data_IF_500131341314
#
_entry.id   IF_500131341314
#
_cell.length_a   1.000
_cell.length_b   1.000
_cell.length_c   1.000
_cell.angle_alpha   90.00
_cell.angle_beta   90.00
_cell.angle_gamma   90.00
#
_symmetry.space_group_name_H-M   'P 1'
#
loop_
_entity.id
_entity.type
_entity.pdbx_description
1 polymer ?
#
# COMPACT_ATOMS: atom_id res chain seq x y z
N UNK A 1 -2.54 -17.28 -4.73
CA UNK A 1 -1.62 -17.87 -3.87
C UNK A 1 -1.07 -18.96 -3.67
N UNK A 2 0.04 -19.65 -3.01
CA UNK A 2 0.56 -20.89 -3.23
C UNK A 2 0.19 -21.79 -2.02
N UNK A 3 -0.90 -22.04 -1.29
CA UNK A 3 -1.65 -22.39 -0.91
C UNK A 3 -2.00 -23.49 -1.57
N UNK A 4 -2.29 -24.87 -0.73
CA UNK A 4 -2.88 -26.12 -1.39
C UNK A 4 -3.56 -26.53 -0.27
N UNK A 5 -4.51 -27.12 -0.30
CA UNK A 5 -5.53 -27.77 0.77
C UNK A 5 -4.86 -29.02 1.21
N UNK A 6 -3.54 -29.71 0.46
CA UNK A 6 -3.00 -31.19 0.39
C UNK A 6 -4.42 -32.15 0.44
N UNK A 7 -5.66 -32.24 -0.26
CA UNK A 7 -6.36 -32.79 -0.73
C UNK A 7 -6.50 -32.71 -2.51
N UNK A 8 -6.08 -33.50 -3.10
CA UNK A 8 -6.15 -33.78 -4.43
C UNK A 8 -7.65 -33.32 -5.38
N UNK A 9 -8.64 -34.00 -4.32
CA UNK A 9 -9.89 -33.52 -4.89
C UNK A 9 -10.58 -32.27 -4.70
N UNK A 10 -9.60 -31.74 -3.79
CA UNK A 10 -10.35 -30.02 -3.71
C UNK A 10 -8.83 -29.19 -4.93
N UNK A 11 -8.13 -29.60 -4.52
CA UNK A 11 -6.98 -28.76 -5.12
C UNK A 11 -7.04 -29.39 -7.19
N UNK A 12 -7.15 -30.27 -7.14
CA UNK A 12 -7.31 -30.73 -8.83
C UNK A 12 -8.33 -29.46 -10.02
N UNK A 13 -9.28 -29.06 -9.08
CA UNK A 13 -10.36 -28.48 -9.55
C UNK A 13 -9.75 -26.98 -9.60
N UNK A 14 -9.09 -27.12 -8.68
CA UNK A 14 -8.56 -24.92 -8.44
C UNK A 14 -7.71 -25.21 -9.35
N UNK A 15 -6.52 -25.90 -9.29
CA UNK A 15 -5.46 -25.56 -9.88
C UNK A 15 -5.15 -26.14 -11.30
N UNK A 16 -6.14 -26.96 -11.94
CA UNK A 16 -5.92 -27.98 -12.63
C UNK A 16 -4.99 -29.32 -12.45
N UNK A 17 -4.55 -29.93 -13.67
CA UNK A 17 -4.05 -30.96 -13.37
C UNK A 17 -2.74 -30.63 -13.76
N UNK A 18 -1.83 -30.86 -12.46
CA UNK A 18 -0.58 -30.89 -11.63
C UNK A 18 0.82 -31.64 -12.51
N UNK A 19 0.01 -32.61 -13.11
CA UNK A 19 0.59 -34.13 -12.83
C UNK A 19 2.01 -33.58 -14.07
N UNK A 20 1.90 -33.16 -14.59
CA UNK A 20 2.59 -32.29 -16.17
C UNK A 20 3.37 -30.80 -15.95
N UNK A 21 3.04 -30.49 -14.25
CA UNK A 21 3.73 -29.44 -14.17
C UNK A 21 4.96 -29.46 -14.25
N UNK A 22 5.80 -28.25 -14.54
CA UNK A 22 7.52 -28.11 -14.32
C UNK A 22 7.82 -28.58 -12.52
N UNK A 23 9.13 -29.35 -12.33
CA UNK A 23 9.85 -29.24 -11.11
C UNK A 23 9.48 -28.14 -10.22
N UNK A 24 9.94 -26.75 -10.58
CA UNK A 24 10.01 -25.67 -10.02
C UNK A 24 8.33 -25.44 -9.20
N UNK A 25 7.39 -25.80 -10.28
CA UNK A 25 6.09 -25.12 -9.69
C UNK A 25 5.09 -26.72 -8.55
N UNK A 26 5.75 -27.81 -8.99
CA UNK A 26 5.45 -28.75 -8.03
C UNK A 26 6.20 -29.08 -6.60
N UNK A 27 7.83 -28.61 -6.69
CA UNK A 27 8.37 -28.60 -5.77
C UNK A 27 8.82 -27.07 -5.14
N UNK A 28 7.92 -26.17 -5.29
CA UNK A 28 8.20 -25.08 -4.57
C UNK A 28 8.46 -25.02 -3.54
N UNK A 29 8.88 -24.51 -2.39
CA UNK A 29 9.21 -24.44 -1.02
C UNK A 29 7.66 -23.47 -0.29
N UNK A 30 7.56 -22.73 -1.55
CA UNK A 30 6.45 -21.49 -0.77
C UNK A 30 5.31 -22.23 -1.00
N UNK A 31 4.79 -23.46 -1.19
CA UNK A 31 3.49 -24.39 -1.36
C UNK A 31 3.55 -25.09 0.07
N UNK A 32 2.33 -24.20 0.68
CA UNK A 32 1.73 -25.32 1.95
C UNK A 32 0.88 -25.63 1.76
N UNK A 33 0.82 -26.84 2.43
CA UNK A 33 -0.45 -27.90 2.86
C UNK A 33 -0.96 -27.62 3.73
N UNK A 34 -2.02 -27.15 4.52
CA UNK A 34 -2.52 -26.94 5.85
C UNK A 34 -4.05 -27.94 6.36
N UNK A 35 -3.78 -29.00 5.28
CA UNK A 35 -5.28 -30.01 5.26
C UNK A 35 -6.38 -29.17 5.79
N UNK A 36 -6.88 -27.88 6.08
CA UNK A 36 -7.88 -27.22 6.58
C UNK A 36 -7.94 -26.63 7.97
N UNK A 37 -6.88 -27.45 8.57
CA UNK A 37 -6.90 -27.69 10.19
C UNK A 37 -6.64 -26.74 11.10
N UNK A 38 -6.12 -25.13 11.06
CA UNK A 38 -6.60 -24.17 10.92
C UNK A 38 -7.99 -23.67 10.89
N UNK A 39 -8.15 -23.61 9.61
CA UNK A 39 -9.41 -23.12 9.13
C UNK A 39 -10.71 -23.96 9.90
N UNK A 40 -11.23 -25.14 9.53
CA UNK A 40 -11.66 -25.99 10.75
C UNK A 40 -11.77 -25.67 11.74
N UNK A 41 -10.57 -25.64 12.88
CA UNK A 41 -10.24 -25.27 13.99
C UNK A 41 -11.18 -23.90 14.00
N UNK A 42 -10.56 -22.51 13.93
CA UNK A 42 -11.24 -21.20 13.59
C UNK A 42 -12.85 -21.02 13.56
N UNK A 43 -13.72 -22.21 12.27
CA UNK A 43 -15.31 -22.14 12.01
C UNK A 43 -15.49 -22.78 13.19
N UNK A 44 -15.03 -23.96 13.95
CA UNK A 44 -15.40 -24.82 14.70
C UNK A 44 -15.78 -23.34 16.21
N UNK A 45 -14.85 -23.12 16.27
CA UNK A 45 -14.45 -21.42 17.19
C UNK A 45 -15.27 -20.62 17.22
N UNK A 46 -15.54 -20.05 16.10
CA UNK A 46 -16.66 -18.51 15.67
C UNK A 46 -18.06 -19.40 15.90
N UNK A 47 -18.06 -21.01 15.26
CA UNK A 47 -19.84 -21.05 15.42
C UNK A 47 -20.17 -21.35 16.69
N UNK A 48 -19.07 -21.91 17.88
CA UNK A 48 -18.92 -21.96 18.90
C UNK A 48 -18.93 -20.84 19.95
N UNK A 49 -18.32 -20.00 19.85
CA UNK A 49 -18.23 -18.40 20.21
C UNK A 49 -19.81 -17.70 19.79
N UNK A 50 -20.23 -17.89 18.83
CA UNK A 50 -21.30 -16.95 18.51
C UNK A 50 -22.73 -17.74 19.28
N UNK A 51 -22.50 -19.11 19.18
CA UNK A 51 -23.71 -19.48 20.17
C UNK A 51 -23.47 -19.53 21.56
N UNK A 52 -22.17 -19.14 22.02
CA UNK A 52 -21.95 -19.47 24.11
C UNK A 52 -22.18 -18.04 24.45
N UNK A 53 -21.13 -17.18 23.21
CA UNK A 53 -21.44 -15.84 23.90
C UNK A 53 -21.48 -14.55 22.69
N UNK A 54 -22.75 -14.48 22.20
CA UNK A 54 -22.76 -13.94 21.17
C UNK A 54 -22.10 -12.41 20.87
N UNK A 55 -22.32 -11.78 22.37
CA UNK A 55 -21.96 -10.11 22.16
C UNK A 55 -20.26 -10.11 22.13
N UNK A 56 -19.52 -11.12 22.63
CA UNK A 56 -18.04 -11.06 22.39
C UNK A 56 -17.70 -12.00 21.31
N UNK A 57 -18.27 -12.74 20.65
CA UNK A 57 -18.32 -12.82 19.19
C UNK A 57 -18.64 -12.10 18.44
N UNK A 58 -19.47 -10.93 18.34
CA UNK A 58 -19.33 -9.97 17.49
C UNK A 58 -18.41 -8.89 17.37
N UNK A 59 -17.89 -8.67 18.64
CA UNK A 59 -16.71 -7.72 18.45
C UNK A 59 -15.72 -8.55 18.11
N UNK A 60 -15.05 -9.69 18.18
CA UNK A 60 -13.98 -10.32 17.40
C UNK A 60 -14.20 -10.32 16.34
N UNK A 61 -15.73 -10.47 15.79
CA UNK A 61 -15.91 -10.44 14.58
C UNK A 61 -16.05 -9.01 13.70
N UNK A 62 -16.11 -8.38 14.03
CA UNK A 62 -15.95 -6.78 13.77
C UNK A 62 -14.81 -6.77 13.70
N UNK A 63 -13.84 -6.92 14.54
CA UNK A 63 -11.97 -6.71 14.51
C UNK A 63 -11.91 -7.67 13.04
N UNK A 64 -11.92 -8.62 13.17
CA UNK A 64 -12.04 -9.39 11.99
C UNK A 64 -12.52 -8.71 10.37
N UNK A 65 -13.86 -8.28 10.34
CA UNK A 65 -14.12 -7.46 9.51
C UNK A 65 -13.46 -6.20 8.83
N UNK A 66 -13.27 -5.87 10.31
CA UNK A 66 -12.74 -4.03 9.94
C UNK A 66 -11.27 -4.12 9.62
N UNK A 67 -10.51 -5.20 10.01
CA UNK A 67 -8.90 -5.36 9.82
C UNK A 67 -8.90 -6.31 8.46
N UNK A 68 -9.85 -6.75 7.89
CA UNK A 68 -9.89 -7.58 6.57
C UNK A 68 -10.81 -6.97 5.65
N UNK A 69 -11.88 -7.32 5.41
CA UNK A 69 -12.75 -7.26 3.97
C UNK A 69 -12.90 -5.71 3.99
N UNK A 70 -12.78 -4.50 5.53
CA UNK A 70 -12.84 -3.63 5.10
C UNK A 70 -11.80 -2.92 4.87
N UNK A 71 -10.21 -3.61 5.01
CA UNK A 71 -8.91 -2.92 5.01
C UNK A 71 -9.48 -3.43 3.12
N UNK A 72 -9.43 -4.30 2.52
CA UNK A 72 -9.79 -5.03 0.91
C UNK A 72 -10.62 -3.55 0.30
N UNK A 73 -11.69 -3.20 0.73
CA UNK A 73 -12.11 -2.41 0.10
C UNK A 73 -11.73 -1.16 -0.04
N UNK A 74 -11.43 -0.68 0.97
CA UNK A 74 -10.68 0.68 1.28
C UNK A 74 -9.55 0.72 0.28
N UNK A 75 -8.44 -0.28 0.28
CA UNK A 75 -7.31 -0.09 -0.15
C UNK A 75 -7.55 -0.33 -1.80
N UNK A 76 -8.82 -1.19 -2.45
CA UNK A 76 -9.55 -0.75 -3.30
C UNK A 76 -7.95 -1.60 -4.54
N UNK A 77 -7.01 -2.80 -4.20
CA UNK A 77 -6.16 -3.01 -5.09
C UNK A 77 -6.29 -2.84 -6.67
N UNK A 78 -5.61 -3.02 -7.30
CA UNK A 78 -5.34 -3.06 -9.21
C UNK A 78 -5.13 -4.36 -9.19
N UNK A 79 -6.32 -5.02 -10.34
CA UNK A 79 -5.72 -6.70 -10.40
C UNK A 79 -4.09 -7.28 -10.76
N UNK A 80 -3.59 -5.53 -11.67
CA UNK A 80 -2.16 -5.94 -12.15
C UNK A 80 -1.42 -4.99 -10.90
N UNK A 81 -1.51 -5.35 -10.16
CA UNK A 81 -0.43 -4.60 -9.38
C UNK A 81 1.00 -5.49 -8.73
N UNK A 82 1.68 -5.25 -8.86
CA UNK A 82 3.08 -6.49 -9.37
C UNK A 82 3.22 -6.94 -7.73
N UNK A 83 3.26 -6.23 -6.58
CA UNK A 83 3.05 -6.33 -5.42
C UNK A 83 1.57 -6.98 -4.88
N UNK A 84 1.96 -8.28 -3.97
CA UNK A 84 0.77 -8.69 -3.21
C UNK A 84 1.18 -7.76 -1.91
N UNK A 85 -0.10 -7.23 -1.28
CA UNK A 85 0.06 -6.65 0.41
C UNK A 85 -0.74 -7.08 1.36
N UNK A 86 -0.98 -8.36 1.44
CA UNK A 86 -1.29 -9.11 2.11
C UNK A 86 -0.98 -9.02 3.85
N UNK A 87 0.41 -8.09 4.28
CA UNK A 87 0.51 -7.72 5.61
C UNK A 87 -0.30 -6.63 6.02
N UNK A 88 -0.82 -6.19 5.27
CA UNK A 88 -2.65 -4.86 5.23
C UNK A 88 -3.72 -5.98 6.08
N UNK A 89 -3.89 -6.87 5.62
CA UNK A 89 -4.70 -7.77 6.39
C UNK A 89 -4.35 -8.40 7.77
N UNK A 90 -3.07 -8.58 8.37
CA UNK A 90 -2.56 -9.16 9.53
C UNK A 90 -3.55 -9.17 10.68
N UNK A 91 -3.88 -8.67 10.85
CA UNK A 91 -4.81 -7.98 11.89
C UNK A 91 -6.19 -8.68 11.97
N UNK A 92 -6.75 -9.20 10.48
CA UNK A 92 -7.72 -10.12 10.54
C UNK A 92 -7.51 -11.96 11.04
N UNK A 93 -5.90 -11.58 9.72
CA UNK A 93 -5.51 -13.45 10.76
C UNK A 93 -5.18 -13.59 11.96
N UNK A 94 -5.22 -12.51 13.21
CA UNK A 94 -4.65 -12.22 14.29
C UNK A 94 -6.40 -12.32 14.88
N UNK A 95 -6.87 -11.99 14.72
CA UNK A 95 -9.14 -12.01 15.45
C UNK A 95 -9.31 -13.54 14.84
N UNK A 96 -9.10 -13.96 13.29
CA UNK A 96 -9.27 -15.60 12.96
C UNK A 96 -8.52 -16.47 14.30
N UNK A 97 -7.14 -16.66 14.81
CA UNK A 97 -6.75 -16.91 15.74
C UNK A 97 -7.06 -17.43 16.80
N UNK A 98 -7.56 -15.95 17.50
CA UNK A 98 -8.83 -16.38 18.42
C UNK A 98 -9.61 -17.41 18.46
N UNK A 99 -10.26 -17.21 17.16
CA UNK A 99 -11.38 -18.49 16.77
C UNK A 99 -10.91 -19.66 16.67
N UNK A 100 -9.36 -20.05 16.42
CA UNK A 100 -8.83 -21.10 16.72
C UNK A 100 -8.38 -21.69 18.17
N UNK A 101 -8.30 -20.95 18.98
CA UNK A 101 -8.10 -21.19 19.95
C UNK A 101 -9.47 -21.35 20.72
N UNK A 102 -10.56 -20.92 20.98
CA UNK A 102 -11.72 -21.15 20.63
C UNK A 102 -12.54 -21.90 20.41
N UNK A 103 -11.77 -22.27 19.01
CA UNK A 103 -12.27 -24.06 18.56
C UNK A 103 -11.21 -24.85 19.37
N UNK A 104 -10.14 -24.88 20.13
CA UNK A 104 -10.09 -26.15 20.85
C UNK A 104 -10.75 -26.35 21.77
N UNK A 105 -11.17 -25.27 22.70
CA UNK A 105 -12.48 -25.28 23.75
C UNK A 105 -13.61 -25.88 23.43
N UNK A 106 -13.88 -25.71 21.96
CA UNK A 106 -15.01 -26.39 21.50
C UNK A 106 -15.04 -27.73 21.61
N UNK A 107 -13.73 -28.41 21.19
CA UNK A 107 -13.37 -29.59 21.02
C UNK A 107 -13.35 -30.49 22.57
N UNK A 108 -12.98 -29.62 23.81
CA UNK A 108 -12.97 -30.08 25.02
C UNK A 108 -14.48 -29.74 25.14
N UNK A 109 -15.62 -28.96 25.20
CA UNK A 109 -17.02 -29.07 25.23
C UNK A 109 -17.23 -29.91 24.65
N UNK A 110 -16.97 -30.15 22.98
CA UNK A 110 -17.54 -31.54 22.72
C UNK A 110 -17.35 -33.17 23.29
N UNK A 111 -15.72 -33.37 24.02
CA UNK A 111 -15.95 -34.57 24.80
C UNK A 111 -16.53 -33.99 25.66
N UNK A 112 -16.76 -33.07 26.35
CA UNK A 112 -17.68 -33.24 27.81
C UNK A 112 -19.29 -33.46 28.03
N UNK A 113 -19.49 -32.72 26.75
CA UNK A 113 -21.09 -32.12 27.35
C UNK A 113 -22.10 -32.50 25.51
N UNK A 114 -21.03 -32.75 24.63
CA UNK A 114 -21.50 -32.72 22.90
C UNK A 114 -22.92 -33.63 23.11
N UNK A 115 -24.07 -33.59 22.90
CA UNK A 115 -25.25 -34.77 22.65
C UNK A 115 -26.09 -34.24 20.85
N UNK A 116 -26.97 -34.90 20.96
CA UNK A 116 -27.57 -35.11 19.31
C UNK A 116 -28.40 -33.84 18.75
N UNK A 117 -28.43 -33.05 19.94
CA UNK A 117 -28.95 -31.68 19.51
C UNK A 117 -27.96 -30.75 19.00
N UNK A 118 -26.61 -30.91 19.48
CA UNK A 118 -25.45 -30.49 18.53
C UNK A 118 -25.22 -30.50 17.20
N UNK A 119 -25.49 -32.07 16.88
CA UNK A 119 -25.44 -32.95 16.08
C UNK A 119 -26.03 -32.48 15.23
N UNK A 120 -27.48 -31.67 15.34
CA UNK A 120 -28.61 -31.24 14.78
C UNK A 120 -28.18 -29.88 14.53
N UNK A 121 -27.71 -29.21 14.81
CA UNK A 121 -27.36 -27.43 14.76
C UNK A 121 -26.12 -27.79 13.43
N UNK A 122 -25.49 -28.78 14.17
CA UNK A 122 -23.99 -28.29 13.11
C UNK A 122 -24.93 -29.28 11.53
N UNK A 123 -25.18 -29.87 11.32
CA UNK A 123 -26.45 -30.69 10.21
C UNK A 123 -26.91 -29.33 9.74
N UNK A 124 -27.36 -28.44 9.92
CA UNK A 124 -28.37 -27.27 9.88
C UNK A 124 -27.14 -26.37 9.36
N UNK A 125 -26.09 -26.05 9.82
CA UNK A 125 -25.09 -24.79 9.51
C UNK A 125 -24.09 -25.78 7.87
N UNK A 126 -23.95 -26.65 8.28
CA UNK A 126 -23.48 -27.73 7.17
C UNK A 126 -24.25 -27.81 5.57
N UNK A 127 -25.45 -27.99 5.46
CA UNK A 127 -26.35 -28.36 4.91
C UNK A 127 -26.98 -26.34 4.39
N UNK A 128 -26.82 -25.52 5.32
CA UNK A 128 -26.80 -24.22 4.93
C UNK A 128 -25.55 -23.71 3.81
N UNK A 129 -24.64 -24.26 4.87
CA UNK A 129 -23.33 -23.76 3.81
C UNK A 129 -23.30 -24.77 2.47
N UNK A 130 -23.47 -25.70 2.13
CA UNK A 130 -23.40 -26.35 1.21
C UNK A 130 -24.38 -26.05 0.45
N UNK A 131 -25.50 -25.35 0.56
CA UNK A 131 -26.77 -25.15 -0.41
C UNK A 131 -25.73 -23.62 -0.99
N UNK A 132 -25.07 -22.58 0.09
CA UNK A 132 -24.82 -21.84 -0.70
C UNK A 132 -23.70 -22.00 -1.54
N UNK A 133 -22.83 -22.74 -1.08
CA UNK A 133 -21.41 -23.12 -2.15
C UNK A 133 -22.07 -23.45 -3.61
N UNK A 134 -23.21 -24.47 -3.55
CA UNK A 134 -23.76 -24.61 -4.66
C UNK A 134 -24.12 -23.68 -5.61
N UNK A 135 -24.64 -22.65 -4.95
CA UNK A 135 -25.62 -21.58 -5.80
C UNK A 135 -23.77 -21.16 -6.14
N UNK A 136 -22.99 -20.52 -5.41
CA UNK A 136 -21.91 -20.07 -5.81
C UNK A 136 -21.31 -21.12 -7.06
N UNK A 137 -21.24 -21.95 -6.88
CA UNK A 137 -20.43 -22.90 -8.27
C UNK A 137 -21.28 -23.21 -9.92
N UNK A 138 -22.54 -22.88 -9.12
CA UNK A 138 -23.38 -22.96 -10.14
C UNK A 138 -22.86 -21.38 -11.46
N UNK A 139 -22.44 -21.09 -11.16
CA UNK A 139 -22.13 -19.88 -12.18
C UNK A 139 -20.72 -20.00 -12.63
N UNK A 140 -19.69 -21.05 -12.03
CA UNK A 140 -18.70 -21.29 -12.50
C UNK A 140 -18.72 -22.43 -13.79
N UNK A 141 -17.76 -22.53 -14.59
CA UNK A 141 -17.45 -23.21 -15.79
C UNK A 141 -17.35 -24.73 -15.44
N UNK A 142 -16.47 -24.43 -14.06
CA UNK A 142 -15.73 -25.87 -13.55
C UNK A 142 -15.94 -26.64 -12.34
N UNK A 143 -15.74 -27.77 -12.22
CA UNK A 143 -16.01 -28.97 -11.45
C UNK A 143 -16.45 -28.89 -10.03
N UNK A 144 -17.50 -27.13 -9.57
CA UNK A 144 -17.58 -27.25 -8.61
C UNK A 144 -16.29 -27.19 -6.85
N UNK A 145 -15.40 -26.50 -7.23
CA UNK A 145 -14.53 -26.03 -6.46
C UNK A 145 -14.72 -25.33 -5.22
N UNK A 146 -15.77 -24.53 -4.73
CA UNK A 146 -15.87 -24.59 -3.58
C UNK A 146 -17.04 -25.34 -2.67
N UNK A 147 -18.08 -26.02 -3.40
CA UNK A 147 -18.65 -27.09 -2.52
C UNK A 147 -17.92 -28.09 -2.36
N UNK A 148 -16.57 -28.80 -3.11
CA UNK A 148 -16.23 -29.83 -2.69
C UNK A 148 -15.05 -29.11 -1.33
N UNK A 149 -14.19 -27.94 -1.39
CA UNK A 149 -13.71 -27.90 -0.46
C UNK A 149 -14.68 -27.46 0.76
N UNK A 150 -15.82 -26.86 0.82
CA UNK A 150 -16.99 -27.11 1.91
C UNK A 150 -17.02 -28.33 2.37
N UNK A 151 -17.77 -29.40 1.98
CA UNK A 151 -17.45 -30.68 1.78
C UNK A 151 -16.51 -31.25 2.84
N UNK A 152 -15.55 -30.83 2.15
CA UNK A 152 -14.01 -31.49 2.77
C UNK A 152 -14.08 -31.11 4.39
N UNK A 153 -14.15 -29.88 4.73
CA UNK A 153 -14.40 -29.17 5.64
C UNK A 153 -15.66 -29.87 7.07
N UNK A 154 -16.50 -30.15 6.22
CA UNK A 154 -17.28 -30.85 6.77
C UNK A 154 -17.18 -31.68 7.58
N UNK A 155 -16.90 -32.52 6.44
CA UNK A 155 -16.18 -34.20 6.99
C UNK A 155 -15.76 -33.72 8.16
N UNK A 156 -14.68 -33.08 8.31
CA UNK A 156 -13.40 -33.02 9.09
C UNK A 156 -13.93 -33.02 9.89
N UNK A 157 -14.72 -31.77 9.81
CA UNK A 157 -15.48 -31.07 11.06
C UNK A 157 -16.14 -32.33 12.13
N UNK A 158 -16.93 -32.73 11.42
CA UNK A 158 -17.95 -33.92 11.98
C UNK A 158 -16.98 -34.77 12.52
N UNK A 159 -15.98 -35.87 11.98
CA UNK A 159 -15.37 -36.46 12.54
C UNK A 159 -14.62 -35.86 13.94
N UNK A 160 -13.74 -34.49 14.01
CA UNK A 160 -13.26 -34.18 14.98
C UNK A 160 -14.08 -34.00 16.25
N UNK A 161 -15.50 -33.62 15.80
CA UNK A 161 -16.36 -33.35 16.87
C UNK A 161 -17.15 -34.60 17.44
N UNK A 162 -17.23 -35.53 16.15
CA UNK A 162 -18.46 -36.50 16.34
C UNK A 162 -16.96 -37.72 17.53
N UNK A 163 -15.57 -37.97 16.74
CA UNK A 163 -14.78 -38.24 17.37
C UNK A 163 -14.37 -38.21 18.95
N UNK A 164 -14.35 -36.88 19.14
CA UNK A 164 -14.19 -35.99 20.98
C UNK A 164 -15.38 -36.83 21.24
N UNK A 165 -16.76 -36.69 21.20
CA UNK A 165 -18.18 -37.11 21.78
C UNK A 165 -17.70 -38.46 22.10
N UNK A 166 -17.39 -39.34 20.98
CA UNK A 166 -17.77 -40.89 21.46
C UNK A 166 -16.03 -41.32 22.27
N UNK A 167 -15.12 -40.76 22.12
CA UNK A 167 -13.94 -40.41 22.88
C UNK A 167 -14.75 -39.85 24.53
N UNK A 168 -15.35 -39.07 24.31
CA UNK A 168 -15.66 -38.61 25.54
C UNK A 168 -16.84 -39.39 26.59
N UNK A 169 -17.86 -40.61 26.22
CA UNK A 169 -18.00 -41.16 26.39
C UNK A 169 -17.72 -42.93 26.74
N UNK A 170 -16.53 -42.61 26.45
CA UNK A 170 -15.67 -44.34 26.88
C UNK A 170 -14.81 -43.93 28.40
N UNK A 171 -13.84 -42.73 27.71
CA UNK A 171 -13.00 -42.10 28.47
C UNK A 171 -13.12 -41.52 29.89
N UNK A 172 -14.39 -40.91 30.11
CA UNK A 172 -15.16 -40.20 31.35
C UNK A 172 -14.32 -39.29 31.69
N UNK A 173 -13.31 -38.52 31.30
CA UNK A 173 -12.42 -37.52 32.49
C UNK A 173 -12.63 -35.99 31.81
N UNK A 174 -12.69 -35.35 32.96
CA UNK A 174 -12.73 -33.99 32.02
C UNK A 174 -10.93 -33.86 32.14
N UNK A 175 -9.60 -34.19 32.99
CA UNK A 175 -8.53 -34.46 32.31
C UNK A 175 -7.73 -34.56 30.69
N UNK A 176 -8.66 -36.14 30.60
CA UNK A 176 -8.34 -36.62 29.09
C UNK A 176 -9.13 -35.46 28.21
N UNK A 177 -10.05 -35.12 28.17
CA UNK A 177 -10.53 -34.49 27.47
C UNK A 177 -9.71 -33.37 27.48
N UNK A 178 -9.08 -32.29 28.02
CA UNK A 178 -8.76 -30.97 28.32
C UNK A 178 -7.35 -31.38 27.51
N UNK A 179 -6.32 -32.59 27.73
CA UNK A 179 -5.44 -33.15 26.88
C UNK A 179 -5.64 -33.57 25.35
N UNK A 180 -6.63 -34.16 25.33
CA UNK A 180 -6.76 -34.75 23.61
C UNK A 180 -6.88 -33.21 22.87
N UNK A 181 -8.01 -32.14 23.83
CA UNK A 181 -8.44 -31.02 22.89
C UNK A 181 -6.73 -30.49 22.72
N UNK A 182 -6.46 -30.47 23.76
CA UNK A 182 -4.90 -29.34 23.52
C UNK A 182 -4.27 -30.29 22.47
N UNK A 183 -4.14 -31.36 22.65
CA UNK A 183 -3.54 -32.23 21.41
C UNK A 183 -3.56 -32.34 19.96
N UNK A 184 -4.71 -32.34 19.83
CA UNK A 184 -5.39 -31.66 18.19
C UNK A 184 -5.41 -30.45 18.19
N UNK A 185 -5.74 -29.49 18.84
CA UNK A 185 -5.41 -27.86 19.20
C UNK A 185 -4.12 -27.62 18.73
N UNK A 186 -2.89 -28.29 19.31
CA UNK A 186 -1.68 -28.56 18.58
C UNK A 186 -1.03 -28.52 17.00
N UNK A 187 -1.65 -29.10 16.59
CA UNK A 187 -1.65 -29.61 15.05
C UNK A 187 -1.91 -28.66 14.39
N UNK A 188 -2.60 -27.55 14.19
CA UNK A 188 -2.70 -25.87 13.84
C UNK A 188 -1.01 -25.56 14.19
N UNK A 189 -0.71 -25.19 14.85
CA UNK A 189 0.47 -24.28 15.24
C UNK A 189 1.80 -24.98 14.88
N UNK A 190 1.59 -26.50 15.23
CA UNK A 190 2.71 -27.56 13.93
C UNK A 190 2.94 -27.36 13.08
N UNK A 191 1.59 -27.78 12.22
CA UNK A 191 1.46 -27.80 10.75
C UNK A 191 1.96 -26.60 10.14
N UNK A 192 1.37 -25.28 10.83
CA UNK A 192 1.99 -24.33 10.47
C UNK A 192 3.05 -23.72 10.11
N UNK A 193 3.75 -23.84 11.35
CA UNK A 193 5.58 -23.86 11.95
C UNK A 193 6.23 -24.65 10.81
N UNK A 194 5.61 -25.65 10.90
CA UNK A 194 6.53 -26.92 9.96
C UNK A 194 6.74 -26.78 8.65
N UNK A 195 5.42 -25.99 7.86
CA UNK A 195 5.27 -25.91 6.66
C UNK A 195 5.48 -24.04 6.25
N UNK A 196 5.57 -23.68 7.22
CA UNK A 196 5.99 -22.58 6.77
C UNK A 196 7.16 -21.99 7.40
N UNK A 197 7.86 -22.63 7.60
CA UNK A 197 9.31 -21.82 8.44
C UNK A 197 10.10 -21.31 7.46
N UNK A 198 10.07 -22.28 6.05
CA UNK A 198 11.04 -21.74 5.21
C UNK A 198 10.71 -20.16 4.83
N UNK A 199 9.29 -19.92 4.31
CA UNK A 199 9.13 -18.77 4.38
C UNK A 199 9.51 -17.45 5.17
N UNK A 200 9.89 -18.15 6.52
CA UNK A 200 10.32 -17.18 7.70
C UNK A 200 11.71 -17.32 7.83
N UNK A 201 12.17 -18.17 7.32
CA UNK A 201 13.93 -17.83 7.68
C UNK A 201 14.63 -17.09 6.81
N UNK A 202 15.07 -16.02 7.65
CA UNK A 202 16.23 -15.04 7.33
C UNK A 202 17.56 -15.56 7.39
N UNK A 203 17.79 -16.32 8.28
CA UNK A 203 19.02 -17.07 8.64
C UNK A 203 20.25 -16.70 7.24
N UNK A 204 19.64 -16.95 5.89
CA UNK A 204 20.50 -16.85 4.83
C UNK A 204 20.27 -16.02 3.57
N UNK A 205 19.11 -14.75 4.09
CA UNK A 205 18.83 -13.77 3.31
C UNK A 205 19.77 -12.42 2.96
N UNK A 206 21.23 -12.76 2.58
CA UNK A 206 22.00 -11.82 2.62
C UNK A 206 21.72 -10.75 1.43
N UNK A 207 20.96 -11.07 0.34
CA UNK A 207 21.15 -10.15 -0.31
C UNK A 207 20.64 -8.70 -0.38
N UNK A 208 19.47 -8.49 0.57
CA UNK A 208 19.72 -6.83 0.44
C UNK A 208 21.29 -6.15 1.25
N UNK A 209 21.53 -6.82 1.78
CA UNK A 209 22.84 -6.80 3.06
C UNK A 209 23.93 -6.61 1.83
N UNK A 210 24.23 -7.41 0.95
CA UNK A 210 25.00 -7.59 -0.24
C UNK A 210 24.91 -6.48 -0.92
N UNK A 211 23.81 -6.53 -1.74
CA UNK A 211 23.69 -5.59 -2.92
C UNK A 211 23.92 -3.77 -1.87
N UNK A 212 23.28 -3.53 -1.04
CA UNK A 212 23.64 -2.46 0.40
C UNK A 212 25.32 -1.90 -0.06
N UNK A 213 25.93 -3.21 0.31
CA UNK A 213 27.51 -3.07 0.42
C UNK A 213 28.27 -2.69 -0.61
N UNK A 214 27.72 -3.01 -1.88
CA UNK A 214 28.27 -3.27 -3.22
C UNK A 214 28.42 -1.55 -3.26
N UNK A 215 27.08 -1.26 -3.10
CA UNK A 215 26.19 -0.10 -3.63
C UNK A 215 27.31 0.96 -2.54
N UNK A 216 27.71 0.84 -1.79
CA UNK A 216 28.33 1.95 -0.84
C UNK A 216 29.90 1.26 -1.01
N UNK A 217 30.33 0.21 -1.65
CA UNK A 217 31.76 0.47 -1.84
C UNK A 217 32.09 0.87 -2.97
N UNK A 218 31.14 1.10 -3.45
CA UNK A 218 31.07 2.00 -5.33
C UNK A 218 31.46 3.31 -5.19
N UNK A 219 30.95 4.34 -4.24
CA UNK A 219 30.88 5.03 -4.30
C UNK A 219 32.46 5.67 -3.75
N UNK A 220 32.51 7.15 -4.11
CA UNK A 220 34.35 7.53 -3.92
C UNK A 220 34.05 7.87 -2.65
N UNK A 221 35.09 8.24 -1.24
CA UNK A 221 34.94 8.53 -0.40
C UNK A 221 33.82 10.34 -0.26
N UNK A 222 33.72 10.56 1.22
CA UNK A 222 32.94 11.39 0.63
C UNK A 222 31.58 11.88 -0.15
N UNK A 223 31.21 10.72 -0.71
CA UNK A 223 29.93 10.84 -2.25
C UNK A 223 28.74 10.71 -1.54
N UNK A 224 27.71 11.52 -2.50
CA UNK A 224 26.45 11.36 -2.41
C UNK A 224 26.06 10.06 -3.22
N UNK A 225 25.10 9.20 -2.88
CA UNK A 225 24.79 8.33 -3.44
C UNK A 225 22.48 8.94 -3.04
N UNK A 226 22.11 8.98 -4.81
CA UNK A 226 20.90 8.91 -4.50
C UNK A 226 19.89 7.84 -4.96
N UNK A 227 18.96 7.58 -3.87
CA UNK A 227 18.25 6.25 -4.01
C UNK A 227 16.83 6.75 -4.13
N UNK A 228 15.94 5.81 -4.84
CA UNK A 228 14.70 6.45 -4.94
C UNK A 228 13.07 5.21 -4.48
N UNK A 229 13.47 5.28 -3.26
CA UNK A 229 12.22 4.54 -2.28
C UNK A 229 12.83 3.92 -1.21
N UNK A 230 11.96 3.28 -0.81
CA UNK A 230 12.48 2.38 0.31
C UNK A 230 13.43 0.93 0.12
N UNK A 231 13.13 0.30 -0.73
CA UNK A 231 13.96 -0.61 -1.22
C UNK A 231 15.56 -0.70 -1.24
N UNK A 232 15.81 0.33 -2.09
CA UNK A 232 17.24 0.72 -2.42
C UNK A 232 17.74 1.77 -1.25
N UNK A 233 16.79 1.80 -0.37
CA UNK A 233 17.66 3.10 0.95
C UNK A 233 17.65 2.13 1.71
N UNK A 234 16.88 1.71 2.39
CA UNK A 234 16.77 0.94 3.80
C UNK A 234 18.00 0.04 4.18
N UNK A 235 18.10 -0.80 2.92
CA UNK A 235 19.63 -1.54 3.22
C UNK A 235 20.60 -0.45 3.18
N UNK A 236 21.03 0.57 2.84
CA UNK A 236 22.27 1.27 3.07
C UNK A 236 21.53 1.64 4.35
N UNK A 237 20.89 2.19 4.80
CA UNK A 237 20.74 2.81 6.30
C UNK A 237 21.11 1.45 7.08
N UNK A 238 20.66 0.60 7.23
CA UNK A 238 21.05 -0.54 7.56
C UNK A 238 22.93 -0.79 7.87
N UNK A 239 23.40 -0.64 6.59
CA UNK A 239 24.83 -1.03 6.92
C UNK A 239 25.22 0.27 7.15
N UNK A 240 24.84 1.59 7.26
CA UNK A 240 25.63 2.69 7.86
C UNK A 240 25.29 2.58 9.60
N UNK A 241 24.24 2.41 9.85
CA UNK A 241 23.79 2.71 11.32
C UNK A 241 23.74 1.61 12.20
N UNK A 242 23.51 0.55 11.54
CA UNK A 242 24.04 -0.86 12.66
C UNK A 242 25.33 -1.34 12.24
N UNK A 243 26.14 -1.55 11.42
CA UNK A 243 27.67 -1.92 10.82
C UNK A 243 28.80 -0.60 10.91
N UNK A 244 27.57 0.72 10.68
CA UNK A 244 29.08 2.00 10.74
C UNK A 244 29.58 1.45 9.60
N UNK A 245 29.40 0.92 8.27
CA UNK A 245 29.93 1.05 7.11
C UNK A 245 29.55 2.32 6.11
N UNK A 246 30.93 2.84 5.94
CA UNK A 246 30.31 4.09 4.73
C UNK A 246 29.70 4.76 5.71
N UNK A 247 30.00 5.70 6.56
CA UNK A 247 29.26 7.41 7.32
C UNK A 247 29.71 8.21 7.11
N UNK A 248 30.64 8.09 5.78
CA UNK A 248 30.99 8.90 5.04
C UNK A 248 30.09 9.10 3.75
N UNK A 249 29.66 8.54 3.58
CA UNK A 249 28.44 8.46 2.38
C UNK A 249 27.54 9.02 2.91
N UNK A 250 27.05 10.13 2.27
CA UNK A 250 25.16 10.56 2.30
C UNK A 250 24.41 9.68 0.85
N UNK A 251 24.09 9.46 1.89
CA UNK A 251 22.63 8.71 1.35
C UNK A 251 21.47 9.51 1.17
N UNK A 252 21.07 9.90 0.12
CA UNK A 252 19.78 10.64 0.08
C UNK A 252 18.46 10.15 -0.70
N UNK A 253 17.67 9.97 -0.25
CA UNK A 253 16.71 9.44 -0.51
C UNK A 253 15.07 10.40 -1.09
N UNK A 254 15.07 9.97 -2.82
CA UNK A 254 14.68 10.88 -3.50
C UNK A 254 13.20 11.19 -3.07
N UNK A 255 12.52 10.13 -2.67
CA UNK A 255 11.31 10.05 -2.38
C UNK A 255 10.93 11.03 -1.24
N UNK A 256 11.53 10.93 -0.25
CA UNK A 256 12.00 11.80 1.11
C UNK A 256 12.15 13.47 1.18
N UNK A 257 13.17 13.29 -0.26
CA UNK A 257 13.33 14.54 -0.56
C UNK A 257 12.47 15.68 -0.75
N UNK A 258 10.93 14.93 -1.35
CA UNK A 258 10.18 15.80 -1.36
C UNK A 258 9.17 16.05 -0.56
N UNK A 259 9.83 15.93 1.03
CA UNK A 259 9.15 16.36 2.51
C UNK A 259 10.30 17.24 2.86
N UNK A 260 9.66 18.79 3.47
CA UNK A 260 10.70 19.12 4.23
C UNK A 260 11.43 19.01 5.10
N UNK A 261 11.12 17.82 5.87
CA UNK A 261 11.50 17.41 7.39
C UNK A 261 12.97 16.90 6.90
N UNK A 262 12.58 16.21 5.82
CA UNK A 262 14.21 15.45 5.03
C UNK A 262 14.62 16.05 4.45
N UNK A 263 14.53 17.25 3.41
CA UNK A 263 14.93 17.92 2.92
C UNK A 263 16.43 18.53 4.18
N UNK A 264 15.54 19.44 5.35
CA UNK A 264 15.98 19.87 6.34
C UNK A 264 17.45 19.25 7.19
N UNK A 265 16.91 18.35 6.79
CA UNK A 265 17.85 16.88 7.29
C UNK A 265 19.40 16.58 7.29
N UNK A 266 19.10 16.69 5.66
CA UNK A 266 19.79 16.70 4.69
C UNK A 266 20.97 17.74 4.48
N UNK A 267 20.25 19.18 5.01
CA UNK A 267 21.40 20.39 5.54
C UNK A 267 22.04 20.53 6.37
N UNK A 268 22.09 19.27 7.57
CA UNK A 268 22.97 18.94 8.75
C UNK A 268 23.89 18.02 7.82
N UNK A 269 24.99 18.46 8.56
CA UNK A 269 26.16 17.61 8.70
C UNK A 269 25.36 15.64 9.48
N UNK A 270 25.60 14.62 8.86
CA UNK A 270 25.39 12.66 9.89
C UNK A 270 26.55 12.30 10.05
N UNK A 271 26.82 11.87 11.21
CA UNK A 271 28.23 11.85 11.17
C UNK A 271 29.37 11.77 10.10
N UNK A 272 30.48 10.91 9.26
CA UNK A 272 31.77 11.58 9.12
C UNK A 272 31.12 12.85 7.58
N UNK A 273 29.51 12.53 7.07
CA UNK A 273 29.44 13.01 5.81
C UNK A 273 28.91 14.89 6.31
N UNK A 274 29.23 14.99 5.53
CA UNK A 274 28.94 16.88 5.39
C UNK A 274 27.61 17.09 4.72
N UNK A 275 27.40 18.35 5.22
CA UNK A 275 26.20 18.38 4.43
C UNK A 275 25.67 18.42 2.96
N UNK A 276 24.27 18.44 2.15
CA UNK A 276 24.29 19.10 1.00
C UNK A 276 24.93 19.76 0.58
N UNK A 277 25.11 20.57 -0.25
CA UNK A 277 25.49 22.17 -0.56
C UNK A 277 24.22 22.97 -0.89
N UNK A 278 23.27 22.80 -0.16
CA UNK A 278 21.50 22.61 -0.51
C UNK A 278 21.48 24.61 0.00
N UNK A 279 21.43 25.40 -0.47
CA UNK A 279 21.76 26.97 -0.25
C UNK A 279 20.47 27.77 0.24
N UNK A 280 19.06 26.91 0.41
CA UNK A 280 18.34 27.49 0.91
C UNK A 280 18.46 27.55 2.71
N UNK A 281 17.56 28.05 3.07
CA UNK A 281 17.07 27.93 4.37
C UNK A 281 16.16 27.44 4.90
N UNK A 282 16.23 26.40 6.28
CA UNK A 282 15.22 25.55 6.39
C UNK A 282 13.63 26.08 6.27
N UNK A 283 13.61 27.54 6.58
CA UNK A 283 12.37 28.18 6.78
C UNK A 283 11.61 28.47 5.36
N UNK A 284 12.52 28.21 4.31
CA UNK A 284 12.10 28.78 2.93
C UNK A 284 11.58 27.45 2.23
N UNK A 285 12.07 26.33 3.19
CA UNK A 285 11.95 24.67 2.41
C UNK A 285 10.10 24.57 3.91
N UNK A 286 10.44 24.70 4.83
CA UNK A 286 9.37 24.14 5.54
C UNK A 286 7.90 24.93 5.62
N UNK A 287 6.60 24.02 4.93
CA UNK A 287 5.37 24.46 4.50
C UNK A 287 4.62 25.20 5.96
N UNK A 288 5.05 24.88 7.21
CA UNK A 288 4.42 26.40 7.98
C UNK A 288 4.93 27.12 8.42
N UNK A 289 6.24 27.25 7.81
CA UNK A 289 6.46 29.00 8.09
C UNK A 289 6.34 29.78 6.72
N UNK A 290 5.46 29.22 5.92
CA UNK A 290 5.22 29.86 4.63
C UNK A 290 5.71 29.69 3.18
N UNK A 291 7.11 28.64 3.66
CA UNK A 291 7.77 28.29 2.37
C UNK A 291 7.63 27.13 1.38
N UNK A 292 8.01 26.82 0.84
CA UNK A 292 7.52 24.92 -0.21
C UNK A 292 8.46 24.23 0.44
N UNK A 293 8.20 22.78 0.34
CA UNK A 293 8.97 21.49 0.09
C UNK A 293 9.57 20.74 -1.34
N UNK A 294 8.61 21.61 -2.04
CA UNK A 294 9.11 21.02 -3.52
C UNK A 294 9.14 22.46 -4.41
N UNK A 295 10.61 22.43 -5.35
CA UNK A 295 10.50 23.54 -6.22
C UNK A 295 10.55 22.45 -7.11
N UNK A 296 8.94 23.72 -8.15
CA UNK A 296 9.02 22.80 -9.68
C UNK A 296 10.12 24.09 -10.47
N UNK A 297 11.09 22.88 -11.32
CA UNK A 297 12.17 24.01 -12.12
C UNK A 297 10.87 23.82 -13.46
N UNK A 298 10.32 25.22 -13.80
CA UNK A 298 10.16 25.53 -15.08
C UNK A 298 9.14 25.13 -15.72
N UNK A 299 7.74 24.23 -14.46
CA UNK A 299 6.44 24.39 -14.96
C UNK A 299 5.62 25.42 -14.20
N UNK A 300 5.88 25.92 -13.20
CA UNK A 300 4.82 26.53 -12.27
C UNK A 300 4.54 27.68 -12.87
N UNK A 301 5.19 28.51 -13.14
CA UNK A 301 4.97 29.85 -13.96
C UNK A 301 4.64 29.24 -15.70
N UNK A 302 4.47 28.91 -16.12
CA UNK A 302 3.84 28.46 -17.71
C UNK A 302 2.71 27.88 -17.19
N UNK A 303 2.07 26.92 -16.01
CA UNK A 303 1.16 26.45 -15.76
C UNK A 303 0.43 27.68 -14.87
N UNK A 304 0.92 28.45 -14.28
CA UNK A 304 0.29 29.82 -13.29
C UNK A 304 -0.05 30.66 -14.75
N UNK A 305 0.69 31.11 -15.69
CA UNK A 305 0.32 32.22 -16.48
C UNK A 305 -0.51 31.07 -17.63
N UNK A 306 -0.28 30.12 -17.58
CA UNK A 306 -1.75 29.29 -18.85
C UNK A 306 -2.95 29.38 -18.52
N UNK A 307 -2.91 28.93 -17.18
CA UNK A 307 -4.28 28.82 -15.80
C UNK A 307 -4.78 30.24 -15.76
N UNK A 308 -4.10 31.44 -15.55
CA UNK A 308 -4.20 32.93 -15.35
C UNK A 308 -4.89 33.12 -17.34
N UNK A 309 -3.84 33.11 -18.84
CA UNK A 309 -3.98 33.24 -19.41
C UNK A 309 -5.62 32.13 -20.02
N UNK A 310 -6.01 31.12 -20.04
CA UNK A 310 -7.28 30.51 -20.10
C UNK A 310 -8.26 30.42 -19.02
N UNK A 311 -8.38 31.64 -17.94
CA UNK A 311 -9.35 31.95 -17.03
C UNK A 311 -10.23 33.11 -17.94
N UNK A 312 -11.60 32.41 -18.44
CA UNK A 312 -12.25 33.64 -19.60
C UNK A 312 -12.99 34.52 -18.30
N UNK A 313 -13.58 33.72 -17.07
CA UNK A 313 -13.69 34.45 -15.84
C UNK A 313 -12.96 35.61 -15.43
N UNK A 314 -11.67 35.57 -15.58
CA UNK A 314 -10.99 36.11 -14.83
C UNK A 314 -10.40 37.62 -15.86
N UNK A 315 -10.56 37.21 -17.47
CA UNK A 315 -10.76 37.75 -18.50
C UNK A 315 -11.76 38.62 -18.27
N UNK A 316 -13.22 38.41 -17.97
CA UNK A 316 -14.74 38.97 -18.24
C UNK A 316 -14.24 40.19 -17.01
N UNK A 317 -13.60 39.53 -15.58
CA UNK A 317 -13.88 40.37 -14.46
C UNK A 317 -12.48 41.41 -14.87
N UNK A 318 -11.54 41.54 -15.64
CA UNK A 318 -10.77 42.21 -16.03
C UNK A 318 -11.54 43.30 -17.04
N UNK A 319 -12.09 43.13 -17.69
CA UNK A 319 -12.49 43.73 -18.64
C UNK A 319 -13.99 44.84 -17.66
N UNK A 320 -14.43 43.99 -16.98
CA UNK A 320 -15.83 44.98 -16.38
C UNK A 320 -14.64 45.92 -15.60
N UNK A 321 -13.97 45.72 -14.66
CA UNK A 321 -12.54 46.50 -13.98
C UNK A 321 -12.44 47.41 -14.72
N UNK A 322 -11.74 47.75 -16.15
CA UNK A 322 -11.32 48.56 -17.04
C UNK A 322 -12.34 49.56 -17.32
N UNK A 323 -13.94 48.96 -17.79
CA UNK A 323 -15.33 49.60 -17.99
C UNK A 323 -15.28 50.96 -16.97
N UNK A 324 -15.26 50.27 -15.45
CA UNK A 324 -15.45 50.86 -14.16
C UNK A 324 -14.70 51.69 -14.00
N UNK A 325 -13.17 51.89 -14.23
CA UNK A 325 -12.36 52.45 -13.85
C UNK A 325 -11.08 52.49 -14.73
N UNK A 326 -10.99 53.53 -15.53
CA UNK A 326 -10.06 53.03 -16.90
C UNK A 326 -8.42 53.49 -15.84
N UNK A 327 -8.27 54.30 -15.22
CA UNK A 327 -7.07 55.25 -14.63
C UNK A 327 -6.80 53.67 -13.54
N UNK A 328 -7.76 53.57 -12.84
CA UNK A 328 -7.37 52.02 -11.83
C UNK A 328 -6.86 51.11 -12.14
N UNK A 329 -7.65 51.17 -13.48
CA UNK A 329 -7.37 49.45 -14.11
C UNK A 329 -5.93 49.70 -14.83
N UNK A 330 -5.38 50.90 -15.24
CA UNK A 330 -4.07 51.31 -16.03
C UNK A 330 -3.18 51.28 -14.79
N UNK A 331 -3.04 51.50 -13.73
CA UNK A 331 -2.07 51.73 -13.06
C UNK A 331 -1.98 50.29 -12.31
N UNK A 332 -3.17 49.32 -12.10
CA UNK A 332 -2.81 47.79 -11.72
C UNK A 332 -2.01 47.35 -12.95
N UNK A 333 -2.31 47.25 -13.76
CA UNK A 333 -1.80 46.42 -14.55
C UNK A 333 -0.38 47.05 -15.32
N UNK A 334 0.12 48.18 -14.71
CA UNK A 334 1.50 48.79 -14.83
C UNK A 334 2.13 48.01 -13.61
N UNK A 335 1.44 48.34 -12.51
CA UNK A 335 1.79 47.71 -11.33
C UNK A 335 2.44 46.13 -11.34
N UNK A 336 1.33 44.94 -11.81
CA UNK A 336 1.45 43.88 -12.13
C UNK A 336 2.71 43.68 -13.22
N UNK A 337 2.94 44.20 -14.26
CA UNK A 337 4.01 44.13 -15.43
C UNK A 337 5.15 44.33 -14.48
N UNK A 338 5.17 45.56 -14.08
CA UNK A 338 6.23 45.78 -13.53
C UNK A 338 6.94 44.53 -12.19
N UNK A 339 5.98 44.49 -11.21
CA UNK A 339 6.30 43.00 -10.35
C UNK A 339 6.61 41.54 -11.44
N UNK A 340 6.20 41.28 -12.37
CA UNK A 340 6.50 40.50 -13.47
C UNK A 340 7.59 40.23 -13.75
N UNK A 341 8.07 41.36 -14.35
CA UNK A 341 9.11 41.77 -14.90
C UNK A 341 10.42 41.42 -13.92
N UNK A 342 10.50 42.29 -12.52
CA UNK A 342 11.05 41.93 -11.65
C UNK A 342 11.31 40.03 -11.27
N UNK A 343 10.51 39.57 -10.69
CA UNK A 343 10.11 37.94 -10.78
C UNK A 343 11.07 37.23 -12.00
N UNK A 344 10.50 37.58 -12.94
CA UNK A 344 10.93 36.88 -14.69
C UNK A 344 12.51 37.50 -14.54
N UNK A 345 13.24 38.65 -14.21
CA UNK A 345 14.63 39.21 -14.15
C UNK A 345 15.19 38.60 -13.20
N UNK A 346 14.64 38.12 -12.14
CA UNK A 346 15.26 37.09 -11.05
C UNK A 346 15.73 35.99 -11.16
N UNK A 347 15.10 35.68 -12.23
CA UNK A 347 15.85 34.06 -12.57
C UNK A 347 16.59 33.76 -13.09
N UNK A 348 17.65 33.64 -12.88
CA UNK A 348 18.95 32.80 -13.31
C UNK A 348 18.60 31.32 -14.07
N UNK A 349 18.79 31.14 -15.43
CA UNK A 349 18.59 30.19 -15.81
C UNK A 349 20.02 29.78 -16.91
N UNK A 350 20.28 28.60 -16.72
CA UNK A 350 21.41 28.70 -17.59
C UNK A 350 21.78 28.02 -19.16
N UNK A 351 20.42 27.39 -19.41
CA UNK A 351 20.29 26.89 -21.03
C UNK A 351 20.03 28.39 -21.63
N UNK A 352 20.66 28.21 -22.88
CA UNK A 352 20.64 29.39 -23.49
C UNK A 352 18.97 29.41 -24.43
N UNK A 353 18.38 28.61 -24.39
CA UNK A 353 16.85 28.42 -24.93
C UNK A 353 15.89 29.46 -24.22
N UNK A 354 16.25 28.88 -22.62
CA UNK A 354 15.09 29.42 -21.92
C UNK A 354 15.41 30.19 -21.29
N UNK A 355 16.79 31.04 -21.74
CA UNK A 355 17.16 32.34 -21.19
C UNK A 355 16.13 33.45 -22.36
N UNK A 356 16.60 32.95 -23.65
CA UNK A 356 15.90 33.80 -24.94
C UNK A 356 14.15 33.59 -24.53
N UNK A 357 13.71 32.71 -24.16
CA UNK A 357 12.14 33.02 -24.05
C UNK A 357 11.97 33.48 -22.62
N UNK A 358 12.60 33.29 -21.57
CA UNK A 358 12.55 34.34 -20.50
C UNK A 358 12.84 35.66 -20.83
N UNK A 359 13.64 36.00 -22.01
CA UNK A 359 13.55 37.31 -22.32
C UNK A 359 12.44 38.27 -23.36
N UNK A 360 11.67 37.05 -24.07
CA UNK A 360 10.52 37.51 -25.17
C UNK A 360 9.06 37.45 -23.92
N UNK A 361 9.29 36.59 -22.55
CA UNK A 361 8.55 37.19 -21.89
C UNK A 361 8.43 38.32 -21.23
N UNK A 362 9.85 38.60 -20.35
CA UNK A 362 10.26 39.60 -19.93
C UNK A 362 9.32 40.87 -20.91
N UNK A 363 9.67 41.04 -22.32
CA UNK A 363 9.45 42.02 -23.11
C UNK A 363 7.91 42.14 -23.24
N UNK A 364 6.86 41.19 -22.98
CA UNK A 364 5.79 41.55 -22.64
C UNK A 364 5.46 42.20 -22.00
N UNK A 365 6.24 41.73 -20.46
CA UNK A 365 5.92 42.75 -19.15
C UNK A 365 6.28 44.19 -19.28
N UNK A 366 7.82 44.50 -19.52
CA UNK A 366 8.30 45.74 -19.80
C UNK A 366 7.29 46.68 -20.93
N UNK A 367 6.66 46.10 -21.86
CA UNK A 367 6.20 46.82 -23.30
C UNK A 367 4.94 47.77 -22.89
N UNK A 368 5.13 49.23 -22.91
CA UNK A 368 4.38 50.26 -22.89
C UNK A 368 2.77 49.70 -22.52
N UNK A 369 2.08 50.21 -21.67
CA UNK A 369 0.82 50.63 -21.54
C UNK A 369 0.29 51.20 -22.82
N UNK A 370 -0.48 50.80 -23.43
CA UNK A 370 -1.54 50.88 -24.74
C UNK A 370 -2.45 51.94 -24.48
N UNK A 371 -3.02 52.64 -24.94
CA UNK A 371 -4.22 53.86 -24.74
C UNK A 371 -5.36 53.28 -24.91
N UNK A 372 -5.61 52.16 -25.59
CA UNK A 372 -6.62 51.16 -25.54
C UNK A 372 -6.00 49.92 -24.86
N UNK A 373 -6.58 49.86 -23.07
CA UNK A 373 -6.04 48.93 -22.58
C UNK A 373 -6.73 47.78 -22.55
N UNK A 374 -8.00 47.61 -23.67
CA UNK A 374 -8.54 46.05 -23.38
C UNK A 374 -8.24 45.67 -24.65
N UNK A 375 -7.33 46.02 -25.48
CA UNK A 375 -7.01 45.40 -26.29
C UNK A 375 -5.13 45.42 -26.32
N UNK A 376 -4.37 45.89 -25.15
CA UNK A 376 -3.52 45.86 -25.06
C UNK A 376 -3.16 45.06 -24.06
N UNK A 377 -4.65 44.25 -23.10
CA UNK A 377 -4.63 43.18 -21.97
C UNK A 377 -4.73 41.64 -22.92
N UNK A 378 -5.50 41.65 -23.82
CA UNK A 378 -5.95 40.96 -24.68
C UNK A 378 -4.91 40.48 -25.50
N UNK A 379 -3.79 41.20 -26.15
CA UNK A 379 -3.01 40.95 -26.71
C UNK A 379 -1.67 40.60 -26.30
N UNK A 380 -1.12 40.94 -24.67
CA UNK A 380 -0.96 40.44 -23.76
C UNK A 380 -0.80 39.00 -23.46
N UNK A 381 -2.17 38.56 -23.10
CA UNK A 381 -2.51 37.06 -22.87
C UNK A 381 -2.74 36.90 -24.12
N UNK A 382 -2.64 37.03 -25.49
CA UNK A 382 -2.92 36.35 -27.00
C UNK A 382 -0.94 35.29 -26.87
N UNK A 383 -0.43 36.63 -26.64
CA UNK A 383 1.05 36.44 -26.58
C UNK A 383 1.51 35.63 -25.79
N UNK A 384 0.86 35.33 -24.87
CA UNK A 384 1.64 34.46 -23.49
C UNK A 384 1.26 33.27 -23.89
N UNK A 385 -0.35 32.90 -24.27
CA UNK A 385 -0.68 31.77 -24.42
C UNK A 385 -0.30 31.13 -25.78
N UNK A 386 0.43 31.89 -26.58
CA UNK A 386 1.34 31.61 -27.74
C UNK A 386 2.88 30.79 -27.47
N UNK A 387 3.53 31.49 -26.82
CA UNK A 387 4.53 30.85 -25.95
C UNK A 387 4.76 29.94 -24.95
N UNK A 388 3.56 30.20 -24.10
CA UNK A 388 3.05 28.75 -23.42
C UNK A 388 2.79 27.63 -24.05
N UNK A 389 1.82 27.95 -25.16
CA UNK A 389 1.33 26.49 -26.27
C UNK A 389 1.96 25.81 -26.32
N UNK A 390 3.13 26.35 -27.47
CA UNK A 390 4.65 25.50 -27.77
C UNK A 390 5.46 24.88 -26.80
N UNK A 391 5.26 24.92 -25.31
CA UNK A 391 5.84 23.90 -24.68
C UNK A 391 5.41 23.45 -24.16
N UNK A 392 3.94 22.72 -24.29
CA UNK A 392 2.93 21.60 -23.92
C UNK A 392 2.93 20.76 -25.11
N UNK A 393 3.64 21.11 -26.27
CA UNK A 393 3.60 20.32 -27.47
C UNK A 393 4.77 19.55 -27.76
N UNK A 394 5.99 19.91 -26.65
CA UNK A 394 7.22 19.57 -27.23
C UNK A 394 7.93 19.85 -28.09
N UNK A 395 7.66 20.90 -28.65
CA UNK A 395 8.15 21.60 -30.25
C UNK A 395 9.34 22.52 -29.71
N UNK A 396 10.16 22.09 -28.47
CA UNK A 396 11.50 22.62 -28.17
C UNK A 396 12.30 21.29 -27.80
#
# INVERSE_FOLDING_TARGET
GNWKSGFAHVDTPRLGDQSNAPYYVTNNPANNSFFFIPLILGLIGLVFHAYRSPKDAFVVFLGFLLTGLAIVVYLNQKVYEPRERDYAYAGSFYFFAMWIGVGVYALYHAFTSFNKSHFKKFGIIAGAGTLLFLIMDMSSENSMPHTLSWLTIVVIAAVLLGGMMFIGKALKGETAGAALATLLGLAAPVIMGAQGWDDHDRSNKTTAHDVAYNYMSAVSPNGIIFTNGDNDTFPLWYIQEVEGFRSDVRVCNLSLMQTDWYTAQMMRKTYDSEALPIKFSPDQIMMYTGGTDYIQFGDLASMYLSNLANNEALIKIIDLRIKANKEAAARAVTNFSNEMAGIVGALTVEQPQVQARMAQIKSIFTRPVQEDLTQDIHQRFSTLRELFGGLRNGSI
#
